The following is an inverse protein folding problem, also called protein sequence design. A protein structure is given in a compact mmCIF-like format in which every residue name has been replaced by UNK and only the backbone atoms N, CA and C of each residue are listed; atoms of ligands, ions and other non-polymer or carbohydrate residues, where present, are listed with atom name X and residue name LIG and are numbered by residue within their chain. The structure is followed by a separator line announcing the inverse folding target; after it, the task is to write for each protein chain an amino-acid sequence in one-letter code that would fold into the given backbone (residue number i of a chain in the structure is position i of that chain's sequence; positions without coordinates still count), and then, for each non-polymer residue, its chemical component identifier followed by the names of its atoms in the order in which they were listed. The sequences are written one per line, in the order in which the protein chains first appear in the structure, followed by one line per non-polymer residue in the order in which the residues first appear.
data_IF_912053622605
#
_entry.id   IF_912053622605
#
_cell.length_a   1.000
_cell.length_b   1.000
_cell.length_c   1.000
_cell.angle_alpha   90.00
_cell.angle_beta   90.00
_cell.angle_gamma   90.00
#
_symmetry.space_group_name_H-M   'P 1'
#
loop_
_entity.id
_entity.type
_entity.pdbx_description
1 polymer ?
#
# COMPACT_ATOMS: atom_id res chain seq x y z
N UNK A 1 35.78 -38.24 21.80
CA UNK A 1 34.33 -38.52 21.96
C UNK A 1 33.84 -37.54 21.86
N UNK A 2 33.13 -37.43 20.46
CA UNK A 2 32.37 -36.92 20.04
C UNK A 2 31.00 -36.65 20.40
N UNK A 3 30.64 -35.76 20.93
CA UNK A 3 29.35 -35.60 21.60
C UNK A 3 28.38 -34.84 20.54
N UNK A 4 27.10 -35.34 20.00
CA UNK A 4 26.09 -35.22 18.52
C UNK A 4 24.87 -33.90 19.52
N UNK A 5 25.06 -33.16 19.91
CA UNK A 5 24.37 -32.02 20.26
C UNK A 5 22.76 -32.11 18.91
N UNK A 6 21.42 -32.22 18.98
CA UNK A 6 20.73 -32.67 17.81
C UNK A 6 20.08 -30.85 17.88
N UNK A 7 19.82 -30.75 16.32
CA UNK A 7 19.52 -29.26 15.67
C UNK A 7 18.16 -29.12 16.03
N UNK A 8 17.10 -28.56 17.18
CA UNK A 8 16.24 -27.99 17.07
C UNK A 8 15.70 -27.57 16.25
N UNK A 9 14.64 -27.44 15.75
CA UNK A 9 13.69 -27.51 14.90
C UNK A 9 12.51 -26.41 15.68
N UNK A 10 13.20 -25.04 15.06
CA UNK A 10 12.03 -23.77 15.71
C UNK A 10 10.86 -24.18 14.82
N UNK A 11 9.92 -24.87 14.96
CA UNK A 11 8.28 -24.70 14.92
C UNK A 11 7.78 -23.01 15.38
N UNK A 12 7.61 -22.46 14.58
CA UNK A 12 7.25 -21.12 14.60
C UNK A 12 5.27 -21.18 14.39
N UNK A 13 4.54 -21.36 15.77
CA UNK A 13 3.27 -21.50 15.59
C UNK A 13 2.62 -19.72 16.05
N UNK A 14 1.83 -19.50 15.21
CA UNK A 14 0.83 -18.48 15.27
C UNK A 14 0.14 -18.10 16.54
N UNK A 15 0.25 -16.98 17.18
CA UNK A 15 -1.19 -17.51 18.51
C UNK A 15 -2.44 -17.12 17.56
N UNK A 16 -3.14 -18.17 17.71
CA UNK A 16 -4.84 -17.86 17.95
C UNK A 16 -5.46 -17.04 19.28
N UNK A 17 -5.75 -16.45 18.55
CA UNK A 17 -6.55 -15.47 19.71
C UNK A 17 -7.83 -16.15 20.19
N UNK A 18 -8.04 -16.61 21.07
CA UNK A 18 -9.02 -17.07 22.06
C UNK A 18 -9.40 -16.22 22.76
N UNK A 19 -10.65 -15.40 22.49
CA UNK A 19 -11.19 -14.79 24.06
C UNK A 19 -11.32 -15.54 25.00
N UNK A 20 -10.81 -14.97 26.42
CA UNK A 20 -10.76 -15.64 27.93
C UNK A 20 -10.98 -14.51 28.79
N UNK A 21 -12.37 -14.83 29.26
CA UNK A 21 -12.93 -14.35 30.82
C UNK A 21 -14.07 -14.43 30.65
N UNK A 22 -14.61 -15.73 31.49
CA UNK A 22 -14.59 -16.01 33.21
C UNK A 22 -15.33 -15.14 33.57
N UNK A 23 -16.10 -14.67 34.90
CA UNK A 23 -16.82 -16.43 35.28
C UNK A 23 -17.99 -16.03 35.63
N UNK A 24 -19.06 -17.02 35.93
CA UNK A 24 -19.66 -17.65 36.98
C UNK A 24 -21.22 -16.96 37.19
N UNK A 25 -22.18 -17.43 37.20
CA UNK A 25 -23.30 -16.98 38.49
C UNK A 25 -24.56 -17.84 37.09
N UNK A 26 -25.58 -19.00 37.53
CA UNK A 26 -26.89 -19.12 37.06
C UNK A 26 -27.70 -18.59 37.55
N UNK A 27 -29.33 -19.02 37.54
CA UNK A 27 -29.60 -18.41 36.89
C UNK A 27 -31.32 -18.57 36.51
N UNK A 28 -31.82 -18.15 34.82
CA UNK A 28 -33.01 -17.69 34.75
C UNK A 28 -33.42 -16.09 34.53
N UNK A 29 -34.16 -15.79 33.23
CA UNK A 29 -35.52 -15.22 33.63
C UNK A 29 -36.32 -15.77 32.64
N UNK A 30 -37.65 -15.90 33.39
CA UNK A 30 -38.59 -15.56 32.75
C UNK A 30 -39.92 -13.88 32.90
N UNK A 31 -40.06 -13.27 31.88
CA UNK A 31 -41.36 -12.18 31.78
C UNK A 31 -40.67 -11.10 32.26
N UNK A 32 -41.19 -9.43 32.13
CA UNK A 32 -41.72 -9.13 31.12
C UNK A 32 -41.81 -7.64 30.73
N UNK A 33 -41.32 -6.83 30.11
CA UNK A 33 -42.22 -6.29 29.41
C UNK A 33 -41.68 -5.34 28.41
N UNK A 34 -42.31 -5.28 26.57
CA UNK A 34 -42.93 -4.42 25.84
C UNK A 34 -41.93 -2.99 25.81
N UNK A 35 -41.93 -2.72 24.44
CA UNK A 35 -43.28 -2.38 23.53
C UNK A 35 -42.53 -2.49 21.55
N UNK A 36 -43.57 -3.08 21.17
CA UNK A 36 -43.06 -3.55 19.25
C UNK A 36 -43.18 -2.59 18.36
N UNK A 37 -42.32 -2.32 17.80
CA UNK A 37 -42.36 -1.89 16.17
C UNK A 37 -42.48 -3.04 15.37
N UNK A 38 -43.34 -2.60 14.32
CA UNK A 38 -44.15 -3.57 13.28
C UNK A 38 -43.15 -4.09 13.04
N UNK A 39 -43.57 -5.34 12.41
CA UNK A 39 -42.70 -6.45 11.83
C UNK A 39 -43.37 -6.52 9.74
N UNK A 40 -42.23 -6.48 9.26
CA UNK A 40 -42.80 -6.73 7.99
C UNK A 40 -43.63 -7.81 7.60
N UNK A 41 -45.16 -8.03 6.59
CA UNK A 41 -45.48 -8.88 6.89
C UNK A 41 -44.80 -10.21 6.12
N UNK A 42 -44.30 -11.71 6.75
CA UNK A 42 -43.81 -12.61 6.32
C UNK A 42 -44.95 -12.86 5.24
N UNK A 43 -44.51 -12.62 3.98
CA UNK A 43 -45.02 -13.01 1.99
C UNK A 43 -45.04 -14.63 2.42
N UNK A 44 -46.71 -14.69 2.55
CA UNK A 44 -47.06 -16.45 2.41
C UNK A 44 -46.26 -17.49 1.19
N UNK A 45 -45.29 -17.97 1.78
CA UNK A 45 -45.05 -19.05 1.43
C UNK A 45 -45.95 -20.22 1.72
N UNK A 46 -47.18 -19.66 1.45
CA UNK A 46 -48.29 -20.60 1.59
C UNK A 46 -47.79 -21.46 0.14
N UNK A 47 -46.77 -22.72 0.40
CA UNK A 47 -46.55 -23.82 -0.77
C UNK A 47 -48.19 -24.08 -1.36
N UNK A 48 -48.77 -23.42 -2.15
CA UNK A 48 -50.10 -24.25 -3.19
C UNK A 48 -49.92 -25.62 -3.86
N UNK A 49 -49.60 -26.69 -2.70
CA UNK A 49 -49.06 -27.95 -3.17
C UNK A 49 -50.68 -28.09 -3.44
N UNK A 50 -51.12 -27.71 -4.54
CA UNK A 50 -52.25 -28.09 -5.65
C UNK A 50 -51.72 -28.55 -7.03
N UNK A 51 -51.47 -29.57 -7.32
CA UNK A 51 -51.23 -30.22 -8.41
C UNK A 51 -51.09 -28.94 -9.64
N UNK A 52 -50.02 -28.52 -9.65
CA UNK A 52 -50.19 -27.79 -10.56
C UNK A 52 -49.37 -27.94 -12.23
N UNK A 53 -49.22 -29.09 -11.84
CA UNK A 53 -48.60 -30.08 -12.90
C UNK A 53 -49.50 -31.34 -13.32
N UNK A 54 -50.26 -31.13 -12.44
CA UNK A 54 -51.16 -32.93 -12.86
C UNK A 54 -52.15 -33.06 -14.33
N UNK A 55 -52.51 -31.64 -14.84
CA UNK A 55 -52.39 -31.79 -16.22
C UNK A 55 -51.39 -32.08 -17.08
N UNK A 56 -50.19 -31.67 -16.75
CA UNK A 56 -49.53 -31.62 -18.48
C UNK A 56 -48.58 -32.79 -18.21
N UNK A 57 -48.98 -33.67 -19.58
CA UNK A 57 -48.71 -34.45 -19.86
C UNK A 57 -47.20 -34.03 -20.74
N UNK A 58 -46.05 -34.56 -20.35
CA UNK A 58 -45.11 -34.63 -20.90
C UNK A 58 -44.54 -35.68 -21.73
N UNK A 59 -44.29 -35.42 -22.87
CA UNK A 59 -44.03 -37.07 -23.80
C UNK A 59 -42.43 -37.12 -23.53
N UNK A 60 -41.95 -38.25 -23.10
CA UNK A 60 -40.52 -38.43 -22.80
C UNK A 60 -39.54 -38.41 -23.89
N UNK A 61 -40.23 -38.18 -25.51
CA UNK A 61 -39.09 -38.05 -26.34
C UNK A 61 -39.22 -37.05 -26.49
N UNK A 62 -39.72 -35.87 -26.32
CA UNK A 62 -39.64 -34.46 -26.49
C UNK A 62 -38.63 -33.70 -25.38
N UNK A 63 -38.85 -34.32 -24.57
CA UNK A 63 -37.18 -34.18 -23.29
C UNK A 63 -35.95 -34.06 -23.68
N UNK A 64 -35.94 -35.09 -25.09
CA UNK A 64 -34.53 -34.89 -25.92
C UNK A 64 -33.98 -33.79 -26.60
N UNK A 65 -33.90 -33.52 -25.77
CA UNK A 65 -32.92 -32.27 -26.33
C UNK A 65 -31.84 -32.44 -26.76
N UNK A 66 -31.30 -33.25 -28.02
CA UNK A 66 -30.47 -33.00 -28.90
C UNK A 66 -29.64 -31.50 -28.89
N UNK A 67 -28.66 -31.00 -27.92
CA UNK A 67 -28.07 -30.17 -28.02
C UNK A 67 -26.72 -30.68 -28.74
N UNK A 68 -26.84 -30.16 -30.26
CA UNK A 68 -25.29 -29.88 -30.97
C UNK A 68 -24.35 -29.38 -30.37
N UNK A 69 -23.31 -30.13 -30.16
CA UNK A 69 -22.23 -29.53 -29.30
C UNK A 69 -21.26 -28.22 -29.75
N UNK A 70 -21.50 -27.95 -30.92
CA UNK A 70 -21.16 -26.90 -31.39
C UNK A 70 -22.06 -25.50 -32.00
N UNK A 71 -23.49 -25.85 -31.20
CA UNK A 71 -24.54 -24.85 -31.33
C UNK A 71 -24.51 -23.82 -30.26
N UNK A 72 -23.09 -23.10 -29.68
CA UNK A 72 -22.74 -21.92 -28.92
C UNK A 72 -23.86 -21.43 -28.37
N UNK A 73 -24.32 -21.38 -26.91
CA UNK A 73 -25.53 -20.91 -26.47
C UNK A 73 -25.11 -19.01 -27.11
N UNK A 74 -26.60 -18.37 -27.07
CA UNK A 74 -26.63 -16.88 -27.90
C UNK A 74 -26.38 -16.22 -26.60
N UNK A 75 -26.64 -16.21 -25.65
CA UNK A 75 -26.11 -15.43 -24.13
C UNK A 75 -24.88 -15.08 -24.47
N UNK A 76 -23.69 -15.95 -25.04
CA UNK A 76 -22.74 -15.85 -24.94
C UNK A 76 -22.39 -15.03 -26.38
N UNK A 77 -22.79 -14.61 -27.27
CA UNK A 77 -22.47 -13.99 -28.40
C UNK A 77 -22.65 -12.70 -27.97
N UNK A 78 -24.00 -12.15 -27.44
CA UNK A 78 -24.08 -10.61 -27.25
C UNK A 78 -23.07 -10.26 -26.03
N UNK A 79 -22.50 -10.78 -25.46
CA UNK A 79 -21.37 -10.65 -24.40
C UNK A 79 -20.31 -10.39 -25.19
N UNK A 80 -20.09 -10.52 -26.67
CA UNK A 80 -19.14 -10.55 -27.62
C UNK A 80 -19.53 -9.56 -28.02
N UNK A 81 -20.20 -9.13 -28.71
CA UNK A 81 -20.83 -7.81 -29.38
C UNK A 81 -20.11 -6.90 -29.29
N UNK A 82 -20.76 -6.22 -27.89
CA UNK A 82 -20.00 -5.19 -27.07
C UNK A 82 -18.75 -5.11 -26.44
N UNK A 83 -17.88 -6.04 -27.01
CA UNK A 83 -16.56 -6.21 -26.88
C UNK A 83 -15.77 -5.06 -28.40
N UNK A 84 -16.74 -4.77 -28.83
CA UNK A 84 -16.36 -4.28 -30.23
C UNK A 84 -15.63 -3.09 -30.43
N UNK A 85 -15.41 -2.67 -29.36
CA UNK A 85 -14.95 -0.88 -28.81
C UNK A 85 -13.32 -1.22 -28.29
N UNK A 86 -12.76 -2.59 -27.76
CA UNK A 86 -11.77 -2.42 -27.66
C UNK A 86 -10.81 -3.25 -29.04
N UNK A 87 -9.47 -2.11 -29.42
CA UNK A 87 -8.41 -2.85 -30.42
C UNK A 87 -7.83 -4.16 -29.64
N UNK A 88 -8.23 -5.50 -29.96
CA UNK A 88 -7.26 -6.38 -29.65
C UNK A 88 -7.98 -7.76 -28.84
N UNK A 89 -9.40 -7.44 -29.07
CA UNK A 89 -10.15 -8.73 -28.77
C UNK A 89 -10.36 -9.82 -30.17
N UNK A 90 -8.48 -10.86 -29.73
CA UNK A 90 -8.38 -12.17 -30.42
C UNK A 90 -9.70 -12.56 -29.92
N UNK A 91 -10.19 -13.11 -30.92
CA UNK A 91 -11.32 -14.25 -30.69
C UNK A 91 -10.69 -15.60 -29.96
N UNK A 92 -11.53 -15.80 -29.06
CA UNK A 92 -11.19 -16.84 -28.04
C UNK A 92 -10.50 -18.49 -28.62
N UNK A 93 -9.25 -18.22 -29.28
CA UNK A 93 -8.34 -19.37 -29.46
C UNK A 93 -8.52 -20.01 -28.32
N UNK A 94 -8.50 -21.73 -28.48
CA UNK A 94 -8.40 -22.60 -27.16
C UNK A 94 -6.77 -22.64 -26.77
N UNK A 95 -6.22 -21.65 -26.61
CA UNK A 95 -4.80 -20.99 -26.43
C UNK A 95 -4.16 -22.68 -25.62
N UNK A 96 -2.86 -22.76 -25.61
CA UNK A 96 -2.67 -24.06 -24.82
C UNK A 96 -2.59 -23.98 -23.33
N UNK A 97 -2.61 -24.90 -22.09
CA UNK A 97 -2.36 -24.73 -20.95
C UNK A 97 -1.29 -23.85 -21.06
N UNK A 98 0.13 -23.99 -21.30
CA UNK A 98 0.95 -23.22 -20.56
C UNK A 98 0.97 -21.85 -20.76
N UNK A 99 0.36 -20.81 -21.94
CA UNK A 99 0.37 -19.62 -22.74
C UNK A 99 -1.07 -18.96 -21.40
N UNK A 100 -2.31 -20.03 -21.02
CA UNK A 100 -3.35 -19.43 -20.40
C UNK A 100 -2.62 -19.40 -19.11
N UNK A 101 -1.88 -20.05 -18.49
CA UNK A 101 -1.04 -19.51 -17.10
C UNK A 101 0.07 -18.58 -17.27
N UNK A 102 0.46 -18.25 -18.09
CA UNK A 102 1.19 -16.84 -18.42
C UNK A 102 0.58 -15.46 -18.56
N UNK A 103 -0.74 -15.89 -19.03
CA UNK A 103 -1.48 -14.77 -19.02
C UNK A 103 -1.89 -14.37 -17.57
N UNK A 104 -2.23 -15.58 -17.21
CA UNK A 104 -2.69 -15.22 -15.71
C UNK A 104 -1.46 -14.99 -15.04
N UNK A 105 -0.53 -15.02 -15.03
CA UNK A 105 0.62 -14.58 -14.22
C UNK A 105 0.64 -13.08 -14.52
N UNK A 106 0.70 -12.88 -16.24
CA UNK A 106 0.81 -11.75 -16.13
C UNK A 106 -0.09 -10.30 -16.12
N UNK A 107 -1.36 -11.00 -16.64
CA UNK A 107 -2.33 -10.10 -15.65
C UNK A 107 -2.51 -10.04 -14.60
N UNK A 108 -1.56 -11.08 -13.51
CA UNK A 108 -1.95 -10.92 -12.20
C UNK A 108 -0.41 -9.16 -11.88
N UNK A 109 0.38 -10.01 -12.13
CA UNK A 109 1.63 -8.71 -11.74
C UNK A 109 0.96 -7.14 -12.31
N UNK A 110 0.97 -7.66 -13.84
CA UNK A 110 0.15 -5.61 -13.69
C UNK A 110 -1.00 -5.54 -13.09
N UNK A 111 -1.65 -6.36 -12.20
CA UNK A 111 -2.97 -6.07 -11.43
C UNK A 111 -2.10 -5.45 -9.83
N UNK A 112 -1.11 -6.40 -10.07
CA UNK A 112 0.10 -5.54 -8.80
C UNK A 112 0.56 -4.50 -8.68
N UNK A 113 1.16 -3.81 -10.44
CA UNK A 113 1.57 -2.39 -10.27
C UNK A 113 0.70 -1.51 -10.06
N UNK A 114 -0.43 -2.02 -11.34
CA UNK A 114 -1.83 -0.90 -10.82
C UNK A 114 -2.15 -0.78 -9.68
N UNK A 115 -1.98 -1.86 -8.74
CA UNK A 115 -2.54 -1.42 -7.59
C UNK A 115 -1.18 -0.42 -6.89
N UNK A 116 -0.16 -0.94 -6.66
CA UNK A 116 1.21 -0.50 -6.16
C UNK A 116 1.52 1.44 -6.54
N UNK A 117 0.92 1.74 -8.02
CA UNK A 117 1.15 2.74 -8.37
C UNK A 117 -0.32 3.82 -8.02
N UNK A 118 -2.01 3.30 -7.76
CA UNK A 118 -2.79 4.25 -7.14
C UNK A 118 -2.58 4.32 -6.01
N UNK A 119 -1.82 3.03 -5.08
CA UNK A 119 -1.36 3.04 -3.55
C UNK A 119 -0.20 4.65 -3.28
N UNK A 120 1.16 4.66 -4.16
CA UNK A 120 1.64 5.64 -4.62
C UNK A 120 1.22 7.41 -4.81
N UNK A 121 -0.03 7.20 -5.72
CA UNK A 121 -0.51 8.16 -5.88
C UNK A 121 -1.23 9.08 -5.01
N UNK A 122 -2.31 7.76 -4.01
CA UNK A 122 -3.30 8.06 -3.28
C UNK A 122 -2.35 8.78 -1.92
N UNK A 123 -0.59 7.90 -1.76
CA UNK A 123 -0.48 8.64 -0.48
C UNK A 123 0.50 10.07 -0.91
N UNK A 124 0.78 10.47 -2.10
CA UNK A 124 1.32 11.53 -2.61
C UNK A 124 0.16 12.64 -2.77
N UNK A 125 -1.51 12.15 -2.88
CA UNK A 125 -2.24 13.08 -2.98
C UNK A 125 -2.57 13.30 -1.48
N UNK A 126 -2.50 12.20 -0.11
CA UNK A 126 -2.78 12.88 0.99
C UNK A 126 -1.93 13.68 1.68
N UNK A 127 -0.56 13.43 1.50
CA UNK A 127 0.55 14.25 1.52
C UNK A 127 0.44 16.25 1.27
N UNK A 128 -0.14 15.87 -0.53
CA UNK A 128 -0.40 17.00 -0.95
C UNK A 128 -1.62 17.72 -0.10
N UNK A 129 -3.10 17.25 0.43
CA UNK A 129 -4.00 17.58 0.85
C UNK A 129 -3.25 18.06 2.33
N UNK A 130 -2.60 17.37 2.89
CA UNK A 130 -1.97 17.97 4.51
C UNK A 130 -1.50 18.79 4.28
N UNK A 131 -0.91 19.51 3.22
CA UNK A 131 0.14 20.72 2.62
C UNK A 131 -0.65 22.12 2.90
N UNK A 132 -0.80 23.02 3.69
CA UNK A 132 -2.16 23.88 3.92
C UNK A 132 -1.94 25.13 2.97
N UNK A 133 -3.27 24.25 1.62
CA UNK A 133 -3.68 25.23 1.01
C UNK A 133 -3.14 26.27 -0.16
N UNK A 134 -2.11 26.95 0.15
CA UNK A 134 -1.24 27.46 -1.11
C UNK A 134 -0.15 27.11 -1.66
N UNK A 135 -0.53 26.14 -2.41
CA UNK A 135 0.63 25.91 -3.41
C UNK A 135 0.48 24.38 -4.07
N UNK A 136 -0.53 23.31 -4.39
CA UNK A 136 -0.43 22.43 -4.79
C UNK A 136 -0.66 22.45 -6.32
N UNK A 137 0.91 22.68 -6.97
CA UNK A 137 0.75 22.95 -8.19
C UNK A 137 0.36 21.11 -9.39
N UNK A 138 -0.02 20.14 -8.65
CA UNK A 138 0.10 18.84 -9.24
C UNK A 138 -1.12 19.09 -9.97
N UNK A 139 -2.18 19.46 -9.99
CA UNK A 139 -3.56 19.65 -10.44
C UNK A 139 -3.15 20.21 -12.00
N UNK A 140 -2.67 21.30 -11.94
CA UNK A 140 -1.92 22.18 -13.26
C UNK A 140 -1.53 21.27 -13.91
N UNK A 141 -0.65 20.94 -13.33
CA UNK A 141 0.70 19.67 -14.28
C UNK A 141 -0.08 18.43 -14.85
N UNK A 142 -0.84 17.92 -14.30
CA UNK A 142 -1.79 16.49 -14.40
C UNK A 142 -2.92 17.05 -15.69
N UNK A 143 -2.99 18.33 -15.41
CA UNK A 143 -4.21 18.80 -16.61
C UNK A 143 -3.61 19.40 -17.76
N UNK A 144 -2.10 20.00 -17.81
CA UNK A 144 -1.14 20.41 -19.02
C UNK A 144 -0.06 19.59 -18.88
N UNK A 145 -0.14 18.62 -19.80
CA UNK A 145 1.28 18.11 -20.21
C UNK A 145 2.27 18.99 -20.41
N UNK A 146 1.97 19.89 -21.26
CA UNK A 146 3.02 20.81 -21.96
C UNK A 146 3.76 22.13 -20.77
N UNK A 147 3.30 21.92 -19.75
CA UNK A 147 4.10 22.53 -19.02
C UNK A 147 5.64 21.60 -18.27
N UNK A 148 5.66 20.43 -18.54
CA UNK A 148 6.65 19.54 -18.24
C UNK A 148 8.05 19.59 -19.41
N UNK A 149 7.82 20.26 -20.38
CA UNK A 149 8.62 20.63 -21.56
C UNK A 149 9.69 22.04 -21.17
N UNK A 150 8.37 23.25 -20.68
CA UNK A 150 8.63 24.35 -19.77
C UNK A 150 9.59 24.48 -18.63
N UNK A 151 9.09 23.19 -17.76
CA UNK A 151 9.77 23.29 -16.60
C UNK A 151 11.46 22.92 -16.54
N UNK A 152 11.65 22.00 -17.40
CA UNK A 152 12.82 21.39 -18.35
C UNK A 152 13.60 22.22 -18.37
N UNK A 153 13.63 23.55 -19.04
CA UNK A 153 14.87 24.52 -19.06
C UNK A 153 15.01 25.39 -17.36
N UNK A 154 13.91 25.43 -16.81
CA UNK A 154 14.25 26.04 -15.24
C UNK A 154 14.82 25.91 -13.99
N UNK A 155 15.48 24.65 -14.37
CA UNK A 155 15.85 23.97 -12.93
C UNK A 155 17.36 24.09 -13.10
N UNK A 156 17.74 25.36 -12.76
CA UNK A 156 19.13 25.48 -12.29
C UNK A 156 19.24 25.68 -10.40
N UNK A 157 20.49 24.31 -10.31
CA UNK A 157 20.48 23.34 -9.24
C UNK A 157 21.34 24.84 -8.23
N UNK A 158 20.57 25.44 -7.58
CA UNK A 158 21.15 26.42 -6.17
C UNK A 158 22.00 25.14 -5.80
N UNK A 159 23.46 25.85 -5.60
CA UNK A 159 24.33 25.48 -5.20
C UNK A 159 24.55 25.25 -3.90
N UNK A 160 24.52 23.95 -3.48
CA UNK A 160 24.97 23.29 -2.11
C UNK A 160 25.75 24.09 -1.65
N UNK A 161 25.52 25.31 -0.52
CA UNK A 161 26.64 25.38 0.52
C UNK A 161 27.47 24.19 1.32
N UNK A 162 28.77 24.11 1.04
CA UNK A 162 29.89 23.17 1.05
C UNK A 162 30.02 23.02 3.13
N UNK A 163 28.52 22.30 3.48
CA UNK A 163 28.60 22.04 5.11
C UNK A 163 29.65 20.64 5.25
N UNK A 164 30.38 21.11 6.02
CA UNK A 164 31.46 20.39 6.43
C UNK A 164 30.34 19.21 7.51
N UNK A 165 29.30 19.35 7.67
CA UNK A 165 28.78 18.21 8.74
C UNK A 165 27.85 17.22 7.53
N UNK A 166 27.72 16.26 7.44
CA UNK A 166 26.52 15.83 6.97
C UNK A 166 25.28 15.94 7.24
N UNK A 167 24.03 16.14 6.49
CA UNK A 167 22.60 16.48 6.55
C UNK A 167 22.21 15.67 7.26
N UNK A 168 21.25 15.88 7.97
CA UNK A 168 20.00 14.30 8.74
C UNK A 168 19.90 13.58 7.35
N UNK A 169 19.63 14.28 6.19
CA UNK A 169 19.31 13.89 4.46
C UNK A 169 20.64 12.55 4.08
N UNK A 170 21.59 13.22 4.59
CA UNK A 170 22.84 12.22 3.81
C UNK A 170 23.12 10.94 4.83
N UNK A 171 22.82 11.41 6.43
CA UNK A 171 23.53 10.68 7.53
C UNK A 171 22.16 9.03 7.30
N UNK A 172 21.00 9.40 6.63
CA UNK A 172 20.10 8.21 6.45
C UNK A 172 20.57 7.55 4.73
N UNK A 173 21.55 7.95 4.26
CA UNK A 173 22.30 7.20 3.24
C UNK A 173 23.09 6.17 3.09
N UNK A 174 23.64 6.39 4.30
CA UNK A 174 25.02 6.10 4.81
C UNK A 174 24.68 4.89 5.24
N UNK A 175 25.82 4.06 5.50
CA UNK A 175 25.80 2.01 6.05
C UNK A 175 26.11 2.89 7.93
N UNK A 176 25.32 1.63 8.58
CA UNK A 176 25.56 1.88 9.86
C UNK A 176 27.02 2.08 10.47
N UNK A 177 28.04 1.27 9.85
CA UNK A 177 29.75 1.44 9.84
C UNK A 177 30.02 3.18 9.63
N UNK A 178 29.26 3.26 8.52
CA UNK A 178 30.14 4.73 8.34
C UNK A 178 29.30 5.76 9.55
N UNK A 179 28.11 5.50 9.26
CA UNK A 179 27.37 6.74 10.61
C UNK A 179 28.35 6.46 12.23
N UNK A 180 28.95 5.20 12.71
CA UNK A 180 29.90 4.78 13.35
C UNK A 180 30.58 5.71 13.65
N UNK A 181 31.68 5.47 12.23
CA UNK A 181 32.82 6.43 12.67
C UNK A 181 32.62 7.86 12.60
N UNK A 182 31.71 8.32 11.83
CA UNK A 182 31.55 9.79 11.97
C UNK A 182 31.22 10.48 13.79
N UNK A 183 30.36 9.60 14.10
CA UNK A 183 30.02 9.32 15.60
C UNK A 183 31.48 10.06 16.45
N UNK A 184 32.28 8.83 16.25
CA UNK A 184 33.79 8.36 16.96
C UNK A 184 34.66 9.76 16.53
N UNK A 185 34.28 10.12 15.62
CA UNK A 185 35.46 11.36 14.99
C UNK A 185 34.99 12.78 15.80
N UNK A 186 33.69 13.05 15.69
CA UNK A 186 32.81 13.95 16.58
C UNK A 186 32.89 13.80 17.79
N UNK A 187 33.27 12.41 18.73
CA UNK A 187 33.36 12.30 20.04
C UNK A 187 34.73 12.41 20.06
N UNK A 188 35.38 12.41 19.47
CA UNK A 188 37.33 12.70 19.78
C UNK A 188 37.32 14.66 19.60
N UNK A 189 36.83 14.83 18.25
CA UNK A 189 36.88 16.47 18.44
C UNK A 189 36.04 16.78 19.54
N UNK A 190 35.22 15.94 20.54
CA UNK A 190 34.64 16.98 21.80
C UNK A 190 35.24 16.92 22.51
N UNK A 191 36.04 15.69 22.83
CA UNK A 191 36.72 15.17 23.67
C UNK A 191 38.08 16.50 24.06
N UNK A 192 38.40 16.58 22.57
CA UNK A 192 39.47 17.60 22.52
C UNK A 192 38.73 18.84 22.88
N UNK A 193 38.03 19.49 22.58
CA UNK A 193 37.71 20.81 23.18
C UNK A 193 37.18 20.72 24.81
N UNK A 194 37.00 19.64 25.07
CA UNK A 194 37.25 20.06 26.61
C UNK A 194 37.82 19.23 27.66
N UNK A 195 39.23 19.13 26.66
CA UNK A 195 40.48 18.96 27.17
C UNK A 195 41.12 20.50 27.09
N UNK A 196 40.81 21.36 26.11
CA UNK A 196 41.09 22.97 26.15
C UNK A 196 40.95 23.03 27.56
N UNK A 197 42.23 23.96 27.86
CA UNK A 197 41.99 25.08 29.04
C UNK A 197 41.15 25.94 28.89
N UNK A 198 41.09 26.63 27.85
CA UNK A 198 40.17 27.75 27.29
C UNK A 198 38.38 27.14 27.64
N UNK A 199 38.24 26.67 27.07
CA UNK A 199 36.80 26.04 26.71
C UNK A 199 36.43 25.98 28.53
N UNK A 200 37.27 25.24 29.19
CA UNK A 200 37.24 24.87 30.81
C UNK A 200 36.88 26.17 31.80
N UNK A 201 37.34 27.39 31.24
CA UNK A 201 37.47 28.52 31.87
C UNK A 201 36.40 29.13 31.45
N UNK A 202 35.75 29.27 30.24
CA UNK A 202 34.99 30.36 30.11
C UNK A 202 34.11 29.70 28.67
N UNK A 203 33.28 29.07 28.65
CA UNK A 203 32.68 27.96 27.77
C UNK A 203 32.03 28.94 26.65
N UNK A 204 31.20 29.66 27.54
CA UNK A 204 30.49 29.91 26.33
C UNK A 204 31.41 31.85 25.73
N UNK A 205 32.10 32.16 26.30
CA UNK A 205 33.31 33.12 25.63
C UNK A 205 33.67 32.08 24.22
N UNK A 206 34.15 30.72 24.46
CA UNK A 206 34.86 30.16 23.89
C UNK A 206 33.95 29.99 22.84
N UNK A 207 32.53 29.66 22.94
CA UNK A 207 31.53 28.98 21.62
C UNK A 207 31.31 30.54 20.79
N UNK A 208 31.39 31.72 21.71
CA UNK A 208 30.87 32.75 20.72
C UNK A 208 32.36 33.23 20.28
N UNK A 209 33.11 33.53 20.06
CA UNK A 209 33.98 33.31 19.16
C UNK A 209 34.54 32.44 18.47
N UNK A 210 34.02 30.98 18.42
CA UNK A 210 34.17 30.05 17.20
C UNK A 210 32.93 30.47 16.41
N UNK A 211 31.73 30.88 17.04
CA UNK A 211 30.82 31.69 16.05
C UNK A 211 31.25 32.70 15.19
N UNK A 212 31.48 33.46 15.76
CA UNK A 212 31.87 34.85 15.43
C UNK A 212 33.36 34.19 14.03
N UNK A 213 33.82 33.36 14.25
CA UNK A 213 34.97 33.34 12.93
C UNK A 213 34.00 32.04 12.29
N UNK A 214 33.72 31.36 12.25
CA UNK A 214 32.08 30.90 11.55
C UNK A 214 31.98 31.99 10.45
N UNK A 215 30.68 32.91 11.13
CA UNK A 215 30.30 33.69 10.69
C UNK A 215 30.92 34.55 9.41
N UNK A 216 32.17 34.50 9.64
CA UNK A 216 33.34 35.68 9.10
C UNK A 216 33.96 34.75 7.94
N UNK A 217 33.60 33.63 8.05
CA UNK A 217 34.47 32.30 7.00
C UNK A 217 33.43 32.45 6.12
N UNK A 218 32.16 31.84 6.44
CA UNK A 218 30.50 32.08 5.86
C UNK A 218 30.27 33.34 5.25
N UNK A 219 30.66 34.26 5.55
CA UNK A 219 30.36 35.83 5.00
C UNK A 219 31.28 36.28 3.64
N UNK A 220 32.78 35.71 3.99
CA UNK A 220 33.90 36.17 2.86
C UNK A 220 33.62 35.22 1.76
N UNK A 221 32.77 34.06 1.69
CA UNK A 221 32.58 33.19 0.58
C UNK A 221 30.97 33.66 -0.38
N UNK A 222 30.72 34.58 -0.06
CA UNK A 222 29.34 35.35 -0.92
C UNK A 222 30.09 36.65 -1.45
N UNK A 223 31.14 37.16 -1.36
CA UNK A 223 31.70 38.19 -2.57
C UNK A 223 32.91 37.71 -3.47
#
# INVERSE_FOLDING_TARGET
CWDPRPRRAAVWRWPVRSPRAEAEGAPGPGEADSPAAPRPPSSEWAFASTDIFAGTKIDPSALVQKLDPDARSVASIRRGENAGLRPGAEPRAVLPKKEKLRLRRERWLQKIEAIKLAERQRKAERRRRATVVVGDLQPLRDALPELLELESGARQPRARGVSRRPRPAELSRMSAAERRLLLDEERARFQELLASPAYRASPLLAIGQQLARQVQLDGGSQL
#
